data_IF_888979157706
#
_entry.id   IF_888979157706
#
_cell.length_a   1.000
_cell.length_b   1.000
_cell.length_c   1.000
_cell.angle_alpha   90.00
_cell.angle_beta   90.00
_cell.angle_gamma   90.00
#
_symmetry.space_group_name_H-M   'P 1'
#
loop_
_entity.id
_entity.type
_entity.pdbx_description
1 polymer ?
#
# COMPACT_ATOMS: atom_id res chain seq x y z
N UNK A 1 10.30 14.58 4.84
CA UNK A 1 10.63 13.73 4.49
C UNK A 1 11.76 14.14 3.13
N UNK A 2 12.79 14.03 2.70
CA UNK A 2 13.75 14.20 1.51
C UNK A 2 14.35 13.21 1.07
N UNK A 3 14.32 13.05 -0.78
CA UNK A 3 14.91 11.67 -1.23
C UNK A 3 16.31 13.17 -1.69
N UNK A 4 17.41 12.28 -1.27
CA UNK A 4 18.39 12.23 -2.01
C UNK A 4 18.98 11.55 -3.00
N UNK A 5 18.80 11.76 -4.07
CA UNK A 5 19.08 10.92 -5.66
C UNK A 5 20.57 11.42 -5.88
N UNK A 6 21.06 9.71 -6.50
CA UNK A 6 22.49 10.19 -7.41
C UNK A 6 21.74 9.13 -8.83
N UNK A 7 22.42 10.13 -9.96
CA UNK A 7 22.44 9.48 -11.04
C UNK A 7 23.35 9.31 -11.43
N UNK A 8 23.83 7.79 -11.86
CA UNK A 8 25.28 7.42 -11.95
C UNK A 8 24.98 6.62 -13.70
N UNK A 9 26.42 7.24 -14.08
CA UNK A 9 26.66 6.41 -15.61
C UNK A 9 27.80 5.44 -15.47
N UNK A 10 27.81 4.57 -15.73
CA UNK A 10 28.64 3.62 -15.61
C UNK A 10 29.54 2.85 -16.71
N UNK A 11 30.31 3.10 -17.00
CA UNK A 11 31.13 2.34 -18.08
C UNK A 11 31.08 0.25 -17.93
N UNK A 12 30.50 -0.14 -19.57
CA UNK A 12 29.99 -1.48 -20.04
C UNK A 12 30.96 -2.29 -19.37
N UNK A 13 32.38 -2.24 -18.98
CA UNK A 13 33.81 -3.04 -18.64
C UNK A 13 33.28 -3.04 -16.96
N UNK A 14 32.98 -2.11 -16.25
CA UNK A 14 32.60 -2.85 -14.85
C UNK A 14 31.09 -2.51 -14.30
N UNK A 15 30.19 -2.32 -15.62
CA UNK A 15 29.24 -2.90 -15.06
C UNK A 15 28.27 -3.56 -13.73
N UNK A 16 28.34 -4.96 -14.44
CA UNK A 16 28.41 -6.42 -13.91
C UNK A 16 28.60 -5.96 -12.16
N UNK A 17 29.88 -6.10 -11.82
CA UNK A 17 30.42 -6.12 -10.85
C UNK A 17 29.85 -4.63 -9.94
N UNK A 18 29.73 -3.84 -10.47
CA UNK A 18 29.55 -2.55 -10.25
C UNK A 18 27.76 -2.69 -9.33
N UNK A 19 27.25 -2.78 -10.12
CA UNK A 19 25.67 -3.35 -9.73
C UNK A 19 25.76 -4.56 -8.65
N UNK A 20 26.42 -5.66 -8.65
CA UNK A 20 26.51 -6.45 -7.47
C UNK A 20 26.74 -6.08 -6.62
N UNK A 21 28.35 -4.78 -6.38
CA UNK A 21 28.59 -4.50 -5.42
C UNK A 21 27.94 -3.34 -4.65
N UNK A 22 27.33 -2.50 -5.59
CA UNK A 22 26.18 -1.59 -5.02
C UNK A 22 25.26 -2.30 -4.78
N UNK A 23 24.35 -3.77 -4.59
CA UNK A 23 23.07 -4.46 -4.23
C UNK A 23 23.83 -4.64 -2.85
N UNK A 24 25.26 -5.55 -2.71
CA UNK A 24 25.62 -6.67 -1.84
C UNK A 24 26.44 -5.64 -0.36
N UNK A 25 26.70 -4.44 -0.96
CA UNK A 25 27.75 -3.63 0.06
C UNK A 25 27.57 -2.35 0.13
N UNK A 26 27.31 -1.86 -1.29
CA UNK A 26 27.34 -0.18 -1.07
C UNK A 26 25.92 0.18 -0.66
N UNK A 27 24.81 -0.01 -0.93
CA UNK A 27 23.41 0.52 -0.37
C UNK A 27 23.26 -0.21 0.51
N UNK A 28 23.14 -1.27 1.04
CA UNK A 28 23.57 -1.99 2.86
C UNK A 28 24.28 -1.12 3.63
N UNK A 29 25.18 -0.73 3.28
CA UNK A 29 26.14 0.39 4.27
C UNK A 29 25.72 1.44 4.50
N UNK A 30 24.97 2.56 3.28
CA UNK A 30 24.60 3.43 3.03
C UNK A 30 23.30 3.71 4.04
N UNK A 31 22.37 2.36 4.19
CA UNK A 31 21.37 2.12 5.26
C UNK A 31 21.89 1.83 6.66
N UNK A 32 22.87 1.22 6.65
CA UNK A 32 23.72 0.85 8.23
C UNK A 32 23.87 2.35 8.84
N UNK A 33 24.35 3.25 8.14
CA UNK A 33 24.34 4.33 9.08
C UNK A 33 23.18 4.75 9.93
N UNK A 34 22.01 4.41 9.27
CA UNK A 34 20.79 4.72 10.05
C UNK A 34 20.14 6.20 9.31
N UNK A 35 21.04 7.04 9.00
CA UNK A 35 20.44 7.83 8.11
C UNK A 35 19.43 8.24 7.03
N UNK A 36 19.11 7.04 6.24
CA UNK A 36 18.13 6.78 5.46
C UNK A 36 17.40 5.39 5.87
N UNK A 37 15.94 5.63 5.30
CA UNK A 37 14.97 4.96 5.75
C UNK A 37 14.71 3.74 4.79
N UNK A 38 14.74 3.93 3.75
CA UNK A 38 14.70 3.71 2.11
C UNK A 38 15.86 3.74 1.09
N UNK A 39 15.96 2.98 0.60
CA UNK A 39 17.09 2.96 -0.40
C UNK A 39 16.35 2.17 -1.84
N UNK A 40 16.39 2.69 -2.97
CA UNK A 40 15.67 2.09 -4.61
C UNK A 40 16.95 2.45 -5.70
N UNK A 41 16.96 1.40 -6.32
CA UNK A 41 18.08 1.37 -7.36
C UNK A 41 16.95 1.39 -9.02
N UNK A 42 17.12 1.79 -9.76
CA UNK A 42 16.33 1.70 -11.00
C UNK A 42 17.20 2.02 -11.87
N UNK A 43 17.47 1.61 -13.21
CA UNK A 43 18.03 1.60 -14.55
C UNK A 43 16.95 2.91 -15.07
N UNK A 44 17.70 3.59 -15.57
CA UNK A 44 17.31 4.62 -16.87
C UNK A 44 17.67 3.88 -18.17
N UNK A 45 15.96 3.90 -18.95
CA UNK A 45 15.66 2.81 -20.13
C UNK A 45 16.39 3.75 -21.23
N UNK A 46 16.38 4.90 -21.21
CA UNK A 46 16.85 5.75 -22.58
C UNK A 46 18.03 5.35 -22.60
N UNK A 47 18.45 4.96 -24.23
CA UNK A 47 19.41 4.96 -24.85
C UNK A 47 20.31 6.04 -24.65
N UNK A 48 21.72 6.42 -24.38
CA UNK A 48 22.52 7.24 -24.03
C UNK A 48 23.46 6.84 -25.11
N UNK A 49 23.54 8.27 -26.02
CA UNK A 49 24.23 8.19 -26.97
C UNK A 49 25.89 8.06 -26.69
N UNK A 50 26.11 8.33 -25.58
CA UNK A 50 27.00 8.18 -24.50
C UNK A 50 28.22 7.57 -24.43
N UNK A 51 27.73 6.16 -24.56
CA UNK A 51 27.96 4.43 -23.77
C UNK A 51 27.87 4.74 -22.59
N UNK A 52 27.67 3.21 -21.65
CA UNK A 52 27.72 3.22 -20.14
C UNK A 52 26.38 2.69 -20.37
N UNK A 53 25.93 2.56 -18.93
CA UNK A 53 24.30 2.38 -17.94
C UNK A 53 23.92 3.39 -17.12
N UNK A 54 23.34 3.97 -17.56
CA UNK A 54 23.09 5.09 -16.57
C UNK A 54 21.88 4.48 -15.55
N UNK A 55 21.91 4.75 -13.96
CA UNK A 55 21.10 4.05 -13.01
C UNK A 55 20.80 5.56 -11.83
N UNK A 56 19.51 5.10 -11.55
CA UNK A 56 19.20 6.38 -10.18
C UNK A 56 19.09 5.84 -9.22
N UNK A 57 19.98 6.48 -7.92
CA UNK A 57 20.23 5.52 -6.85
C UNK A 57 18.86 6.50 -5.88
N UNK A 58 18.51 6.18 -5.12
CA UNK A 58 17.52 7.18 -4.76
C UNK A 58 17.41 6.66 -3.12
N UNK A 59 17.93 7.58 -1.93
CA UNK A 59 18.07 7.47 -0.65
C UNK A 59 17.01 8.30 0.07
N UNK A 60 15.90 7.62 0.62
CA UNK A 60 15.02 8.75 1.51
C UNK A 60 15.37 8.97 3.13
N UNK A 61 15.78 10.03 3.45
CA UNK A 61 16.08 10.56 4.50
C UNK A 61 14.45 11.03 5.38
N UNK A 62 14.43 11.40 6.93
CA UNK A 62 13.62 11.48 7.41
C UNK A 62 13.49 13.39 7.47
N UNK A 63 14.31 14.07 7.47
CA UNK A 63 14.48 15.33 7.15
C UNK A 63 15.63 15.81 7.02
N UNK A 64 15.84 17.11 6.88
CA UNK A 64 17.21 17.84 6.03
C UNK A 64 18.17 17.62 7.00
N UNK A 65 18.18 17.81 8.87
CA UNK A 65 18.95 17.47 9.54
C UNK A 65 19.41 16.48 9.50
N UNK A 66 19.31 15.07 9.07
CA UNK A 66 19.62 13.75 9.16
C UNK A 66 20.41 13.53 8.27
N UNK A 67 20.00 14.31 6.80
CA UNK A 67 20.34 14.27 5.39
C UNK A 67 21.85 14.87 5.73
N UNK A 68 22.01 16.55 6.52
CA UNK A 68 23.05 17.23 6.72
C UNK A 68 24.17 16.29 7.64
N UNK A 69 23.50 15.81 8.53
CA UNK A 69 24.78 14.37 9.47
C UNK A 69 25.10 13.60 8.38
N UNK A 70 24.42 12.79 7.39
CA UNK A 70 25.14 11.94 6.08
C UNK A 70 26.24 12.84 5.29
N UNK A 71 26.68 13.75 5.33
CA UNK A 71 27.33 14.64 4.61
C UNK A 71 28.18 14.94 5.30
N UNK A 72 28.31 15.08 6.54
CA UNK A 72 29.13 15.78 7.72
C UNK A 72 30.01 14.29 8.14
N UNK A 73 29.17 13.09 8.31
CA UNK A 73 30.02 11.71 8.61
C UNK A 73 30.47 10.39 7.87
N UNK A 74 29.42 10.77 7.08
CA UNK A 74 29.53 9.23 5.94
C UNK A 74 29.84 9.69 4.33
N UNK A 75 29.70 10.99 3.97
CA UNK A 75 29.31 11.19 2.53
C UNK A 75 30.65 11.20 1.98
N UNK A 76 31.94 11.25 2.71
CA UNK A 76 33.06 11.39 2.04
C UNK A 76 33.42 10.20 1.68
N UNK A 77 34.05 9.38 3.15
CA UNK A 77 34.20 8.07 2.89
C UNK A 77 33.27 7.00 2.01
N UNK A 78 32.34 7.18 2.02
CA UNK A 78 31.18 6.26 1.02
C UNK A 78 31.45 6.58 -0.19
N UNK A 79 31.77 7.71 -1.00
CA UNK A 79 32.10 8.28 -1.88
C UNK A 79 33.97 8.09 -2.28
N UNK A 80 34.70 8.30 -1.63
CA UNK A 80 36.25 7.13 -1.79
C UNK A 80 36.12 6.19 -2.05
N UNK A 81 35.06 5.16 -1.60
CA UNK A 81 35.29 3.86 -1.99
C UNK A 81 34.40 3.05 -3.09
N UNK A 82 33.47 4.65 -3.57
CA UNK A 82 33.08 4.18 -5.06
C UNK A 82 34.62 4.01 -6.05
N UNK A 83 35.27 5.81 -5.62
CA UNK A 83 36.08 6.07 -6.29
C UNK A 83 37.07 4.55 -6.35
N UNK A 84 37.50 4.23 -5.43
CA UNK A 84 38.36 3.56 -5.26
C UNK A 84 38.12 1.79 -5.31
N UNK A 85 37.01 1.39 -5.72
CA UNK A 85 36.56 -0.06 -6.22
C UNK A 85 36.61 0.32 -8.36
N UNK A 86 36.12 1.64 -8.37
CA UNK A 86 35.66 2.10 -10.10
C UNK A 86 36.41 2.82 -10.82
N UNK A 87 37.15 3.31 -9.90
CA UNK A 87 38.40 4.95 -10.54
C UNK A 87 37.16 5.27 -11.21
N UNK A 88 37.92 5.47 -12.80
CA UNK A 88 37.33 7.05 -13.58
C UNK A 88 36.16 6.42 -14.73
N UNK A 89 35.73 5.04 -13.85
CA UNK A 89 34.74 4.20 -14.89
C UNK A 89 33.15 4.65 -14.58
N UNK A 90 32.86 5.63 -13.99
CA UNK A 90 31.61 6.02 -13.78
C UNK A 90 31.67 7.44 -13.41
N UNK A 91 30.38 7.99 -13.59
CA UNK A 91 30.45 9.71 -13.57
C UNK A 91 28.73 9.55 -12.52
N UNK A 92 28.82 10.71 -11.65
CA UNK A 92 27.88 10.69 -10.59
C UNK A 92 27.11 12.00 -10.34
N UNK A 93 25.83 12.43 -11.03
CA UNK A 93 25.17 13.28 -9.87
C UNK A 93 24.23 13.38 -8.97
N UNK A 94 23.46 14.48 -8.44
CA UNK A 94 23.26 14.48 -7.22
C UNK A 94 22.72 15.15 -7.08
N UNK A 95 21.06 15.08 -6.53
CA UNK A 95 20.18 15.43 -6.35
C UNK A 95 19.17 15.51 -5.26
N UNK A 96 18.62 16.55 -4.06
CA UNK A 96 17.89 16.87 -3.53
C UNK A 96 16.50 17.10 -3.94
N UNK A 97 15.59 16.36 -3.26
CA UNK A 97 14.05 16.44 -3.75
C UNK A 97 13.13 16.26 -2.51
N UNK A 98 12.42 17.42 -2.31
CA UNK A 98 11.69 17.09 -0.92
C UNK A 98 10.61 16.44 -1.37
N UNK A 99 10.14 15.30 -0.58
CA UNK A 99 8.78 14.53 -1.37
C UNK A 99 7.46 15.37 -0.54
N UNK A 100 6.57 16.03 -1.33
CA UNK A 100 5.23 17.09 -1.36
C UNK A 100 4.29 15.90 -1.13
N UNK A 101 4.05 14.93 -1.40
CA UNK A 101 3.42 13.76 -1.13
C UNK A 101 3.54 12.58 -1.84
N UNK A 102 3.43 11.55 -1.52
CA UNK A 102 3.32 10.13 -2.19
C UNK A 102 1.78 9.56 -2.47
N UNK A 103 1.16 8.98 -3.29
CA UNK A 103 0.26 8.55 -3.78
C UNK A 103 -0.06 6.91 -4.16
N UNK A 104 -0.32 6.39 -3.02
CA UNK A 104 -0.52 4.72 -3.37
C UNK A 104 -1.71 4.77 -3.73
N UNK A 105 -1.86 3.58 -4.80
CA UNK A 105 -2.88 2.82 -5.02
C UNK A 105 -3.34 1.84 -4.09
N UNK A 106 -4.51 2.25 -3.64
CA UNK A 106 -5.11 1.03 -2.53
C UNK A 106 -5.72 -0.19 -3.17
N UNK A 107 -5.99 -0.83 -4.35
CA UNK A 107 -6.58 -1.14 -5.33
C UNK A 107 -5.54 -2.64 -4.97
N UNK A 108 -4.45 -2.64 -5.16
CA UNK A 108 -3.36 -3.52 -4.84
C UNK A 108 -3.34 -4.14 -4.13
N UNK A 109 -3.77 -3.64 -2.38
CA UNK A 109 -3.58 -4.33 -1.37
C UNK A 109 -5.07 -4.87 -0.83
N UNK A 110 -6.37 -5.02 -1.59
CA UNK A 110 -7.49 -5.51 -1.78
C UNK A 110 -7.30 -6.98 -1.20
N UNK A 111 -7.10 -7.48 -0.06
CA UNK A 111 -7.13 -8.82 0.77
C UNK A 111 -8.83 -9.01 1.21
N UNK A 112 -9.21 -8.42 2.10
CA UNK A 112 -10.33 -8.67 2.64
C UNK A 112 -11.32 -8.54 2.01
N UNK A 113 -12.45 -9.22 2.20
CA UNK A 113 -13.96 -9.43 1.56
C UNK A 113 -15.08 -8.64 2.35
N UNK A 114 -16.18 -8.12 1.92
CA UNK A 114 -16.77 -7.42 2.42
C UNK A 114 -18.60 -7.50 1.77
N UNK A 115 -19.09 -8.46 2.06
CA UNK A 115 -20.28 -8.70 2.48
C UNK A 115 -21.48 -7.81 2.74
N UNK A 116 -22.32 -7.14 1.59
CA UNK A 116 -22.87 -5.96 1.62
C UNK A 116 -24.72 -6.73 1.50
N UNK A 117 -25.38 -6.17 1.70
CA UNK A 117 -26.78 -6.37 1.70
C UNK A 117 -28.07 -4.90 1.53
N UNK A 118 -26.97 -3.72 1.54
CA UNK A 118 -27.41 -2.53 1.51
C UNK A 118 -26.89 -1.46 0.76
N UNK A 119 -27.44 0.04 1.19
CA UNK A 119 -26.84 0.91 0.67
C UNK A 119 -25.27 1.11 -0.27
N UNK A 120 -24.34 0.13 0.70
CA UNK A 120 -22.63 0.07 0.32
C UNK A 120 -22.93 -0.33 -1.30
N UNK A 121 -23.97 -1.15 -1.86
CA UNK A 121 -24.33 -1.88 -3.33
C UNK A 121 -24.14 -0.64 -4.67
N UNK A 122 -24.87 0.85 -3.91
CA UNK A 122 -24.85 1.77 -4.75
C UNK A 122 -23.16 2.31 -5.15
N UNK A 123 -23.37 3.04 -6.66
CA UNK A 123 -22.03 3.17 -7.14
C UNK A 123 -21.61 4.76 -6.68
N UNK A 124 -22.71 5.32 -6.44
CA UNK A 124 -23.12 6.93 -6.05
C UNK A 124 -22.01 6.79 -4.21
N UNK A 125 -23.06 5.96 -3.58
CA UNK A 125 -22.21 5.56 -1.89
C UNK A 125 -20.83 5.15 -2.16
N UNK A 126 -20.82 4.13 -3.00
CA UNK A 126 -19.44 3.76 -3.05
C UNK A 126 -18.17 5.13 -3.65
N UNK A 127 -18.40 5.70 -4.65
CA UNK A 127 -17.57 6.71 -4.85
C UNK A 127 -17.25 8.08 -3.63
N UNK A 128 -18.56 7.88 -2.93
CA UNK A 128 -18.51 8.45 -1.99
C UNK A 128 -17.24 8.36 -0.71
N UNK A 129 -18.26 6.78 -0.66
CA UNK A 129 -17.09 6.48 0.66
C UNK A 129 -15.48 5.96 0.35
N UNK A 130 -15.42 5.21 -0.90
CA UNK A 130 -14.25 4.51 -1.02
C UNK A 130 -13.13 5.51 -2.47
N UNK A 131 -14.21 6.33 -2.75
CA UNK A 131 -13.23 7.53 -4.15
C UNK A 131 -13.31 6.40 -5.24
N UNK A 132 -13.79 5.49 -5.19
CA UNK A 132 -13.78 4.07 -6.57
C UNK A 132 -15.35 3.52 -6.36
N UNK A 133 -15.34 2.60 -7.37
CA UNK A 133 -15.96 1.60 -7.31
C UNK A 133 -15.49 0.23 -7.11
N UNK A 134 -16.00 -0.86 -5.95
CA UNK A 134 -15.16 -2.24 -5.95
C UNK A 134 -15.87 -2.80 -6.74
N UNK A 135 -14.74 -3.69 -6.93
CA UNK A 135 -14.79 -5.17 -7.74
C UNK A 135 -15.21 -6.03 -6.34
N UNK A 136 -16.58 -6.80 -7.31
CA UNK A 136 -17.12 -7.74 -6.06
C UNK A 136 -18.05 -9.08 -7.28
N UNK A 137 -18.38 -9.54 -6.54
CA UNK A 137 -19.16 -11.14 -6.92
C UNK A 137 -20.72 -10.91 -6.19
N UNK A 138 -21.33 -11.42 -6.59
CA UNK A 138 -22.68 -12.38 -5.87
C UNK A 138 -22.60 -13.43 -4.77
N UNK A 139 -22.92 -13.02 -3.24
CA UNK A 139 -22.50 -14.56 -2.56
C UNK A 139 -24.36 -14.48 -1.71
N UNK A 140 -24.25 -15.82 -1.08
CA UNK A 140 -24.99 -16.03 0.53
C UNK A 140 -24.71 -15.74 1.59
N UNK A 141 -25.25 -15.12 2.79
CA UNK A 141 -24.63 -15.66 3.86
C UNK A 141 -26.15 -16.28 4.04
N UNK A 142 -25.65 -17.53 4.68
CA UNK A 142 -26.56 -18.48 5.48
C UNK A 142 -26.68 -18.23 7.05
N UNK A 143 -28.29 -19.03 7.58
CA UNK A 143 -28.17 -18.88 8.48
C UNK A 143 -28.39 -17.15 9.67
N UNK A 144 -28.94 -16.59 8.49
CA UNK A 144 -29.18 -14.70 8.53
C UNK A 144 -30.49 -14.81 7.87
N UNK A 145 -31.23 -13.37 8.44
CA UNK A 145 -32.44 -13.39 7.83
C UNK A 145 -32.33 -11.61 8.14
N UNK A 146 -33.06 -11.01 7.14
CA UNK A 146 -33.19 -9.21 6.72
C UNK A 146 -34.58 -9.08 7.56
N UNK A 147 -34.76 -8.37 8.84
CA UNK A 147 -35.79 -7.73 9.66
C UNK A 147 -36.57 -6.73 8.34
N UNK A 148 -37.52 -7.05 9.19
CA UNK A 148 -38.66 -5.72 8.40
C UNK A 148 -38.39 -4.29 9.16
N UNK A 149 -37.65 -4.73 9.99
CA UNK A 149 -37.56 -3.23 11.20
C UNK A 149 -36.28 -2.63 10.50
N UNK A 150 -36.11 -1.20 10.22
CA UNK A 150 -34.97 -0.64 9.59
C UNK A 150 -34.48 0.23 10.40
N UNK A 151 -33.71 0.13 10.77
CA UNK A 151 -32.76 1.12 11.61
C UNK A 151 -32.59 2.44 11.02
N UNK A 152 -33.12 3.56 11.95
CA UNK A 152 -33.65 4.96 11.73
C UNK A 152 -34.19 4.44 10.43
N UNK A 153 -35.28 4.01 10.73
CA UNK A 153 -36.58 3.86 9.55
C UNK A 153 -35.79 3.72 7.92
N UNK A 154 -35.01 3.51 8.24
CA UNK A 154 -34.59 3.55 6.58
C UNK A 154 -33.86 2.39 5.39
N UNK A 155 -33.04 1.96 6.81
CA UNK A 155 -31.77 0.94 6.15
C UNK A 155 -32.18 -0.80 6.66
N UNK A 156 -31.71 -1.57 5.88
CA UNK A 156 -32.52 -2.87 6.29
C UNK A 156 -31.42 -3.49 7.44
N UNK A 157 -31.57 -4.45 8.00
CA UNK A 157 -30.95 -4.86 9.31
C UNK A 157 -31.20 -6.59 9.01
N UNK A 158 -29.56 -6.55 9.23
CA UNK A 158 -29.46 -8.19 9.35
C UNK A 158 -29.38 -8.99 10.82
N UNK A 159 -30.03 -10.00 10.95
CA UNK A 159 -29.94 -10.24 12.25
C UNK A 159 -29.89 -12.25 11.98
N UNK A 160 -29.29 -12.64 12.93
CA UNK A 160 -29.24 -14.25 13.00
C UNK A 160 -30.44 -14.92 12.87
N UNK A 161 -30.69 -15.89 12.22
CA UNK A 161 -31.88 -16.84 12.51
C UNK A 161 -31.54 -18.13 13.52
N UNK A 162 -32.82 -18.19 14.03
CA UNK A 162 -32.73 -19.69 14.60
C UNK A 162 -32.61 -20.77 13.58
N UNK A 163 -32.89 -20.31 12.60
CA UNK A 163 -33.28 -21.79 11.01
C UNK A 163 -32.36 -21.38 10.22
N UNK A 164 -31.25 -22.75 10.16
CA UNK A 164 -30.10 -22.89 9.25
C UNK A 164 -30.51 -22.50 7.77
N UNK A 165 -31.74 -22.45 7.39
CA UNK A 165 -32.12 -22.66 5.95
C UNK A 165 -32.31 -21.28 5.70
N UNK A 166 -32.50 -20.32 6.22
CA UNK A 166 -32.72 -18.61 6.23
C UNK A 166 -31.71 -18.44 5.74
N UNK A 167 -31.32 -16.97 4.73
CA UNK A 167 -30.28 -16.99 3.67
C UNK A 167 -30.65 -15.53 3.88
N UNK A 168 -29.35 -14.79 3.43
CA UNK A 168 -29.47 -13.78 2.91
C UNK A 168 -28.80 -13.04 1.48
N UNK A 169 -28.77 -12.85 0.18
CA UNK A 169 -28.40 -12.53 -0.83
C UNK A 169 -27.61 -11.11 -0.81
N UNK A 170 -26.37 -11.38 -1.12
CA UNK A 170 -25.82 -9.62 -0.92
C UNK A 170 -24.83 -10.07 -1.98
N UNK A 171 -24.08 -8.98 -2.34
CA UNK A 171 -22.82 -8.43 -2.96
C UNK A 171 -21.82 -8.49 -2.21
N UNK A 172 -20.56 -9.13 -2.67
CA UNK A 172 -18.97 -9.35 -1.54
C UNK A 172 -17.65 -8.52 -2.83
N UNK A 173 -17.51 -7.55 -1.95
CA UNK A 173 -16.21 -6.41 -2.27
C UNK A 173 -15.42 -6.55 -2.14
N UNK A 174 -14.08 -6.56 -2.91
CA UNK A 174 -13.09 -6.90 -2.22
C UNK A 174 -12.42 -5.55 -2.33
N UNK A 175 -11.95 -5.28 -0.71
CA UNK A 175 -11.93 -4.15 0.14
C UNK A 175 -10.23 -4.05 0.50
N UNK A 176 -9.15 -3.13 0.86
CA UNK A 176 -8.26 -3.01 1.23
C UNK A 176 -9.00 -2.80 3.06
N UNK A 177 -7.89 -3.05 3.59
CA UNK A 177 -8.14 -2.72 5.55
C UNK A 177 -8.42 -1.31 5.44
N UNK A 178 -8.16 -0.46 4.68
CA UNK A 178 -8.12 1.09 4.99
C UNK A 178 -9.82 1.23 4.48
N UNK A 179 -10.24 0.93 3.51
CA UNK A 179 -11.37 0.55 3.05
C UNK A 179 -12.54 0.09 3.73
N UNK A 180 -11.92 -1.27 4.72
CA UNK A 180 -12.97 -1.78 5.44
C UNK A 180 -12.93 -0.48 6.56
N UNK A 181 -11.85 0.34 6.78
CA UNK A 181 -12.41 1.47 8.39
C UNK A 181 -12.89 2.34 7.75
N UNK A 182 -13.26 2.66 6.25
CA UNK A 182 -13.88 3.67 5.77
C UNK A 182 -15.56 3.34 5.78
N UNK A 183 -15.89 2.17 5.53
CA UNK A 183 -16.97 1.22 5.93
C UNK A 183 -17.26 1.42 6.69
N UNK A 184 -16.48 1.22 8.05
CA UNK A 184 -17.43 1.21 9.59
C UNK A 184 -17.60 2.85 9.91
N UNK A 185 -16.79 3.83 9.53
CA UNK A 185 -17.02 5.47 9.70
C UNK A 185 -18.39 5.92 8.91
N UNK A 186 -18.92 4.81 7.33
CA UNK A 186 -19.85 4.91 6.85
C UNK A 186 -21.17 4.58 7.88
N UNK A 187 -21.06 3.66 8.17
CA UNK A 187 -22.44 2.64 8.51
C UNK A 187 -22.34 3.15 10.40
N UNK A 188 -21.07 3.74 10.82
CA UNK A 188 -21.62 4.40 12.12
C UNK A 188 -21.94 3.72 13.08
N UNK A 189 -22.52 3.99 14.39
CA UNK A 189 -22.43 3.46 15.40
C UNK A 189 -23.68 2.09 15.76
N UNK A 190 -24.61 2.38 14.77
CA UNK A 190 -25.90 1.47 14.50
C UNK A 190 -25.31 -0.01 13.98
N UNK A 191 -24.27 0.22 13.56
CA UNK A 191 -23.78 -1.60 12.95
C UNK A 191 -22.31 -1.51 13.77
N UNK A 192 -22.28 -3.30 13.98
CA UNK A 192 -20.79 -3.88 14.52
C UNK A 192 -20.59 -4.47 13.32
N UNK A 193 -19.59 -4.16 13.08
CA UNK A 193 -18.78 -5.22 11.92
C UNK A 193 -17.96 -6.43 12.72
N UNK A 194 -18.86 -7.70 12.09
CA UNK A 194 -18.40 -9.07 12.43
C UNK A 194 -17.96 -9.78 10.93
N UNK A 195 -17.47 -10.82 11.27
CA UNK A 195 -16.39 -11.79 10.61
C UNK A 195 -17.75 -12.90 10.19
N UNK A 196 -17.96 -13.37 8.87
CA UNK A 196 -18.81 -14.46 8.44
C UNK A 196 -18.02 -15.47 7.98
N UNK A 197 -18.60 -16.74 7.75
CA UNK A 197 -18.41 -17.32 6.13
C UNK A 197 -19.54 -17.19 5.60
N UNK A 198 -19.63 -16.85 3.99
CA UNK A 198 -20.41 -17.17 2.50
C UNK A 198 -20.22 -18.70 2.45
N UNK A 199 -21.48 -18.60 1.61
CA UNK A 199 -21.44 -20.08 1.16
C UNK A 199 -20.87 -20.63 -0.26
N UNK A 200 -20.13 -19.36 -0.50
CA UNK A 200 -18.80 -19.64 -1.41
C UNK A 200 -17.86 -20.37 -0.62
N UNK A 201 -17.97 -20.63 0.66
CA UNK A 201 -16.55 -20.75 1.48
C UNK A 201 -16.08 -19.77 2.22
N UNK A 202 -16.17 -18.30 1.07
CA UNK A 202 -15.12 -17.07 1.58
C UNK A 202 -15.30 -17.04 2.87
N UNK A 203 -14.41 -16.17 3.78
CA UNK A 203 -14.80 -15.50 4.86
C UNK A 203 -14.89 -14.23 4.68
N UNK A 204 -16.01 -13.67 5.19
CA UNK A 204 -15.84 -11.66 4.94
C UNK A 204 -16.14 -10.90 5.77
N UNK A 205 -16.00 -10.05 6.05
CA UNK A 205 -16.99 -8.53 6.77
C UNK A 205 -18.21 -8.65 6.62
N UNK A 206 -19.43 -8.41 7.29
CA UNK A 206 -20.15 -8.06 7.53
C UNK A 206 -20.97 -7.29 8.19
N UNK A 207 -22.26 -6.27 8.05
CA UNK A 207 -22.45 -5.53 9.21
C UNK A 207 -23.68 -5.95 9.83
N UNK A 208 -23.50 -5.97 11.02
CA UNK A 208 -25.24 -6.16 11.85
C UNK A 208 -25.36 -5.17 12.93
N UNK A 209 -26.77 -5.12 13.09
CA UNK A 209 -27.12 -4.11 14.17
C UNK A 209 -26.78 -4.31 15.24
N UNK A 210 -25.76 -3.33 15.87
CA UNK A 210 -25.60 -3.59 17.65
C UNK A 210 -26.33 -3.30 18.45
N UNK A 211 -27.54 -3.04 18.47
CA UNK A 211 -28.62 -3.83 19.57
C UNK A 211 -28.88 -5.18 19.43
N UNK A 212 -28.39 -5.80 18.92
CA UNK A 212 -28.34 -7.17 18.73
C UNK A 212 -27.03 -8.13 19.42
N UNK A 213 -26.89 -7.62 20.70
CA UNK A 213 -26.34 -8.28 21.31
C UNK A 213 -26.58 -10.17 21.49
N UNK A 214 -25.91 -11.44 20.57
CA UNK A 214 -26.33 -12.35 21.56
C UNK A 214 -26.13 -12.66 22.74
N UNK A 215 -27.27 -13.37 23.62
CA UNK A 215 -26.61 -13.97 24.74
C UNK A 215 -26.15 -14.86 24.45
#
# INVERSE_FOLDING_TARGET
>A
MIIYSVTINIDESVHDKWLEWMQETHIPEVLETGKFINAKIAKVLVEEEMGGITYSIQYTAENKEILDKYYAEDSERMREEVTKNFGDKFVAFRTELAIVKEFNDNRLNATEYLFTYGTLQQEDIQLTVFSRTLSGFNDVLLGYKLSDEKVVGVYPVMHRSDEPADFVNGRVYMCSNKEILEADKYEGPAYKRIKVVLNSGKTAWAYISSTQQPN
#
